data_IF_350119386064
#
_entry.id   IF_350119386064
#
_cell.length_a   1.000
_cell.length_b   1.000
_cell.length_c   1.000
_cell.angle_alpha   90.00
_cell.angle_beta   90.00
_cell.angle_gamma   90.00
#
_symmetry.space_group_name_H-M   'P 1'
#
loop_
_entity.id
_entity.type
_entity.pdbx_description
1 polymer ?
#
# COMPACT_ATOMS: atom_id res chain seq x y z
N UNK A 1 -42.14 49.98 -31.79
CA UNK A 1 -41.95 48.96 -30.46
C UNK A 1 -42.88 47.19 -30.57
N UNK A 2 -42.12 46.03 -30.86
CA UNK A 2 -42.26 44.97 -31.24
C UNK A 2 -42.74 44.74 -29.64
N UNK A 3 -44.29 44.45 -29.56
CA UNK A 3 -44.99 43.89 -28.48
C UNK A 3 -44.30 42.13 -28.53
N UNK A 4 -43.96 41.96 -27.88
CA UNK A 4 -43.62 40.25 -27.84
C UNK A 4 -44.66 39.62 -26.68
N UNK A 5 -45.61 38.70 -27.99
CA UNK A 5 -46.61 37.88 -27.06
C UNK A 5 -46.08 37.20 -25.72
N UNK A 6 -47.46 37.50 -24.74
CA UNK A 6 -47.12 36.91 -23.54
C UNK A 6 -46.70 35.34 -23.68
N UNK A 7 -47.23 34.67 -24.29
CA UNK A 7 -47.13 32.97 -24.51
C UNK A 7 -45.75 33.13 -24.89
N UNK A 8 -44.79 34.08 -25.47
CA UNK A 8 -43.70 33.95 -26.06
C UNK A 8 -42.74 33.68 -24.36
N UNK A 9 -42.45 34.62 -24.13
CA UNK A 9 -42.32 35.24 -22.86
C UNK A 9 -42.52 34.02 -21.85
N UNK A 10 -44.04 33.70 -21.22
CA UNK A 10 -43.48 32.55 -20.31
C UNK A 10 -42.93 31.24 -20.88
N UNK A 11 -43.07 31.17 -22.33
CA UNK A 11 -42.44 29.75 -22.86
C UNK A 11 -40.55 29.96 -22.54
N UNK A 12 -40.32 31.18 -22.49
CA UNK A 12 -38.77 31.42 -22.38
C UNK A 12 -38.60 31.28 -20.68
N UNK A 13 -39.27 31.58 -19.94
CA UNK A 13 -39.25 31.63 -18.51
C UNK A 13 -39.19 30.58 -18.45
N UNK A 14 -40.23 29.56 -18.59
CA UNK A 14 -40.22 28.05 -18.72
C UNK A 14 -38.82 27.00 -18.51
N UNK A 15 -38.51 27.63 -20.17
CA UNK A 15 -37.02 26.86 -21.05
C UNK A 15 -35.56 27.43 -19.72
N UNK A 16 -35.99 28.71 -19.31
CA UNK A 16 -34.96 29.10 -18.29
C UNK A 16 -34.92 28.44 -17.28
N UNK A 17 -36.37 28.09 -16.47
CA UNK A 17 -36.50 27.59 -15.11
C UNK A 17 -36.03 26.31 -15.20
N UNK A 18 -36.45 25.39 -16.16
CA UNK A 18 -36.34 23.94 -16.27
C UNK A 18 -34.70 23.97 -16.70
N UNK A 19 -33.61 24.86 -17.24
CA UNK A 19 -32.61 24.96 -17.32
C UNK A 19 -31.66 24.81 -16.22
N UNK A 20 -32.60 26.40 -15.61
CA UNK A 20 -31.77 26.43 -13.57
C UNK A 20 -31.71 25.18 -12.49
N UNK A 21 -33.51 24.21 -13.00
CA UNK A 21 -33.33 23.06 -12.21
C UNK A 21 -32.86 21.71 -12.64
N UNK A 22 -32.36 21.82 -13.88
CA UNK A 22 -31.51 21.11 -13.99
C UNK A 22 -29.80 21.27 -13.56
N UNK A 23 -29.06 22.27 -14.13
CA UNK A 23 -28.21 22.48 -13.13
C UNK A 23 -27.86 22.58 -11.88
N UNK A 24 -29.39 23.02 -11.30
CA UNK A 24 -29.05 22.84 -9.52
C UNK A 24 -29.11 20.97 -8.99
N UNK A 25 -29.58 20.60 -10.54
CA UNK A 25 -29.52 19.16 -10.08
C UNK A 25 -28.10 18.20 -10.79
N UNK A 26 -27.07 19.51 -11.07
CA UNK A 26 -25.63 19.06 -11.54
C UNK A 26 -25.33 18.60 -10.37
N UNK A 27 -25.30 18.57 -9.47
CA UNK A 27 -24.57 18.06 -7.84
C UNK A 27 -23.72 16.52 -8.85
N UNK A 28 -22.10 16.95 -8.63
CA UNK A 28 -22.15 15.38 -8.63
C UNK A 28 -22.87 14.21 -7.70
N UNK A 29 -23.43 13.14 -7.96
CA UNK A 29 -23.83 12.26 -7.13
C UNK A 29 -22.44 11.77 -5.84
N UNK A 30 -22.68 11.70 -5.23
CA UNK A 30 -21.94 11.46 -4.27
C UNK A 30 -20.92 10.03 -4.44
N UNK A 31 -21.09 9.47 -5.02
CA UNK A 31 -20.28 8.54 -6.17
C UNK A 31 -19.24 9.00 -7.11
N UNK A 32 -19.48 9.98 -7.57
CA UNK A 32 -19.22 11.07 -8.71
C UNK A 32 -18.18 11.79 -8.10
N UNK A 33 -18.42 12.57 -6.77
CA UNK A 33 -17.74 13.08 -6.02
C UNK A 33 -16.53 12.29 -5.40
N UNK A 34 -16.88 10.89 -4.85
CA UNK A 34 -15.93 10.51 -4.40
C UNK A 34 -15.22 9.67 -5.22
N UNK A 35 -15.37 9.43 -6.50
CA UNK A 35 -14.22 8.67 -7.68
C UNK A 35 -13.45 9.96 -8.40
N UNK A 36 -13.75 11.35 -8.41
CA UNK A 36 -12.88 12.37 -9.22
C UNK A 36 -11.73 12.56 -7.78
N UNK A 37 -12.59 12.35 -6.60
CA UNK A 37 -11.67 13.15 -5.24
C UNK A 37 -10.94 11.96 -5.09
N UNK A 38 -11.43 10.49 -5.22
CA UNK A 38 -10.20 9.33 -5.37
C UNK A 38 -8.97 9.31 -5.83
N UNK A 39 -9.47 9.83 -7.23
CA UNK A 39 -8.12 9.90 -8.30
C UNK A 39 -7.51 10.54 -8.25
N UNK A 40 -7.51 11.41 -7.63
CA UNK A 40 -6.67 13.16 -7.24
C UNK A 40 -5.71 12.39 -6.24
N UNK A 41 -6.40 11.72 -5.16
CA UNK A 41 -5.53 11.38 -3.73
C UNK A 41 -4.98 10.73 -4.25
N UNK A 42 -5.20 9.29 -4.94
CA UNK A 42 -4.35 8.44 -5.74
C UNK A 42 -2.94 8.65 -6.82
N UNK A 43 -3.54 9.87 -7.35
CA UNK A 43 -2.37 10.41 -8.55
C UNK A 43 -1.55 11.34 -7.41
N UNK A 44 -1.82 11.61 -6.64
CA UNK A 44 -0.74 12.16 -5.47
C UNK A 44 -0.20 11.60 -5.03
N UNK A 45 -0.46 10.29 -4.00
CA UNK A 45 0.18 9.59 -3.77
C UNK A 45 1.52 8.73 -4.99
N UNK A 46 1.04 8.41 -5.95
CA UNK A 46 1.49 7.82 -6.82
C UNK A 46 2.94 8.73 -7.59
N UNK A 47 2.77 10.33 -7.71
CA UNK A 47 3.49 10.93 -7.53
C UNK A 47 4.71 11.08 -6.38
N UNK A 48 4.16 10.81 -4.66
CA UNK A 48 5.23 11.32 -4.17
C UNK A 48 5.99 9.88 -3.84
N UNK A 49 5.56 8.77 -3.95
CA UNK A 49 6.12 7.76 -4.15
C UNK A 49 6.92 7.84 -5.40
N UNK A 50 6.94 8.74 -6.77
CA UNK A 50 7.98 8.53 -7.67
C UNK A 50 8.77 9.87 -7.42
N UNK A 51 8.59 10.34 -6.50
CA UNK A 51 9.78 11.60 -6.14
C UNK A 51 10.54 11.28 -4.63
N UNK A 52 10.22 10.42 -4.32
CA UNK A 52 11.12 9.61 -3.61
C UNK A 52 12.17 8.86 -3.97
N UNK A 53 12.43 8.31 -5.47
CA UNK A 53 13.38 8.04 -5.73
C UNK A 53 14.60 9.62 -5.90
N UNK A 54 14.70 10.58 -6.12
CA UNK A 54 15.05 11.76 -6.01
C UNK A 54 15.79 11.87 -4.89
N UNK A 55 15.36 11.71 -3.69
CA UNK A 55 15.95 11.47 -2.48
C UNK A 55 17.25 10.93 -2.12
N UNK A 56 17.93 10.37 -2.93
CA UNK A 56 19.34 9.36 -2.95
C UNK A 56 20.51 10.15 -2.08
N UNK A 57 20.50 9.61 -0.88
CA UNK A 57 21.15 9.80 -0.02
C UNK A 57 21.50 10.13 1.71
N UNK A 58 19.88 10.63 1.97
CA UNK A 58 19.42 10.59 3.02
C UNK A 58 18.95 9.78 3.53
N UNK A 59 18.37 8.47 4.05
CA UNK A 59 17.83 7.33 4.64
C UNK A 59 16.85 8.12 5.77
N UNK A 60 17.28 8.74 6.78
CA UNK A 60 15.80 9.65 7.58
C UNK A 60 15.14 9.80 6.74
N UNK A 61 15.47 10.96 5.76
CA UNK A 61 14.39 11.55 4.92
C UNK A 61 13.34 10.60 4.63
N UNK A 62 14.05 10.00 3.35
CA UNK A 62 13.11 9.12 2.53
C UNK A 62 12.43 8.16 3.84
N UNK A 63 12.59 7.66 4.82
CA UNK A 63 12.33 7.02 6.27
C UNK A 63 10.83 7.59 6.35
N UNK A 64 10.92 9.11 6.62
CA UNK A 64 10.22 9.79 6.81
C UNK A 64 9.16 10.24 5.84
N UNK A 65 9.39 10.42 4.93
CA UNK A 65 8.76 10.78 3.51
C UNK A 65 7.51 9.32 3.22
N UNK A 66 8.52 8.29 3.35
CA UNK A 66 7.47 7.27 3.05
C UNK A 66 6.21 6.51 4.26
N UNK A 67 7.34 7.17 5.57
CA UNK A 67 5.95 6.99 6.67
C UNK A 67 4.83 8.05 6.35
N UNK A 68 5.15 9.47 5.35
CA UNK A 68 4.38 9.84 5.39
C UNK A 68 3.23 9.50 4.22
N UNK A 69 3.74 8.85 3.54
CA UNK A 69 3.41 8.49 2.02
C UNK A 69 2.60 7.50 2.83
N UNK A 70 2.63 6.55 3.76
CA UNK A 70 1.94 5.60 4.74
C UNK A 70 0.53 6.23 5.19
N UNK A 71 0.59 6.98 6.04
CA UNK A 71 -0.73 7.36 6.69
C UNK A 71 -1.53 8.03 5.51
N UNK A 72 -1.51 8.83 4.34
CA UNK A 72 -1.86 8.84 3.26
C UNK A 72 -2.81 7.78 3.07
N UNK A 73 -1.95 7.06 2.48
CA UNK A 73 -2.66 5.35 2.20
C UNK A 73 -3.43 4.96 3.24
N UNK A 74 -3.41 4.97 4.28
CA UNK A 74 -4.29 4.33 5.24
C UNK A 74 -5.52 6.01 5.29
N UNK A 75 -5.25 7.09 5.08
CA UNK A 75 -6.37 7.97 4.92
C UNK A 75 -7.56 7.55 3.61
N UNK A 76 -6.70 7.65 2.66
CA UNK A 76 -7.20 6.64 1.80
C UNK A 76 -8.08 5.64 1.80
N UNK A 77 -7.29 4.49 2.28
CA UNK A 77 -8.39 3.08 2.97
C UNK A 77 -9.85 3.31 3.64
N UNK A 78 -9.63 4.62 5.00
CA UNK A 78 -10.70 5.06 5.73
C UNK A 78 -11.25 5.75 4.77
N UNK A 79 -11.03 6.38 3.45
CA UNK A 79 -12.16 7.46 2.87
C UNK A 79 -13.19 6.29 1.88
N UNK A 80 -11.94 5.10 1.31
CA UNK A 80 -13.13 4.40 0.79
C UNK A 80 -14.16 3.49 1.34
N UNK A 81 -13.45 3.36 2.88
CA UNK A 81 -14.37 2.76 3.62
C UNK A 81 -15.64 3.02 4.12
N UNK A 82 -15.65 4.72 4.54
CA UNK A 82 -16.70 5.57 5.08
C UNK A 82 -17.68 5.86 3.52
N UNK A 83 -16.92 5.55 2.25
CA UNK A 83 -17.57 6.01 0.75
C UNK A 83 -18.52 4.82 0.15
N UNK A 84 -17.99 3.48 0.81
CA UNK A 84 -18.63 2.39 0.38
C UNK A 84 -20.24 2.19 0.38
N UNK A 85 -20.72 2.58 1.20
CA UNK A 85 -22.16 2.35 1.62
C UNK A 85 -23.09 3.50 0.42
N UNK A 86 -22.35 4.48 -0.96
CA UNK A 86 -23.19 4.92 -1.59
C UNK A 86 -22.56 4.39 -3.06
N UNK A 87 -21.22 3.29 -3.04
CA UNK A 87 -21.02 2.89 -4.08
C UNK A 87 -21.21 1.61 -4.72
N UNK A 88 -21.13 1.17 -5.60
CA UNK A 88 -21.92 -0.41 -6.59
C UNK A 88 -20.42 -1.23 -5.65
N UNK A 89 -20.67 -2.10 -5.38
CA UNK A 89 -19.80 -3.56 -4.92
C UNK A 89 -18.71 -3.24 -6.29
N UNK A 90 -18.78 -3.70 -7.32
CA UNK A 90 -17.79 -3.52 -8.40
C UNK A 90 -17.18 -2.68 -8.26
N UNK A 91 -17.30 -1.39 -8.16
CA UNK A 91 -16.78 -0.27 -7.82
C UNK A 91 -15.66 -0.22 -6.70
N UNK A 92 -16.25 -0.45 -5.77
CA UNK A 92 -15.26 -0.85 -4.05
C UNK A 92 -14.60 -1.71 -4.38
N UNK A 93 -14.89 -3.06 -4.98
CA UNK A 93 -13.90 -3.83 -5.56
C UNK A 93 -12.16 -3.39 -5.95
N UNK A 94 -12.72 -2.57 -7.18
CA UNK A 94 -11.84 -1.77 -8.30
C UNK A 94 -10.67 -1.03 -7.49
N UNK A 95 -11.53 -0.23 -6.26
CA UNK A 95 -10.77 0.90 -5.60
C UNK A 95 -10.20 0.02 -4.81
N UNK A 96 -10.20 -0.62 -3.61
CA UNK A 96 -9.38 -1.50 -3.10
C UNK A 96 -8.34 -2.25 -3.52
N UNK A 97 -8.96 -2.40 -4.90
CA UNK A 97 -7.12 -3.39 -5.62
C UNK A 97 -6.25 -2.23 -6.05
N UNK A 98 -6.91 -0.95 -6.28
CA UNK A 98 -6.57 -0.05 -6.73
C UNK A 98 -5.40 0.48 -5.91
N UNK A 99 -5.63 0.81 -4.40
CA UNK A 99 -5.04 0.88 -3.25
C UNK A 99 -3.95 -0.59 -2.62
N UNK A 100 -4.46 -1.87 -3.13
CA UNK A 100 -3.40 -2.74 -2.62
C UNK A 100 -2.03 -2.55 -3.70
N UNK A 101 -2.51 -2.01 -5.23
CA UNK A 101 -1.06 -1.72 -6.19
C UNK A 101 -0.38 -0.71 -5.05
N UNK A 102 -0.94 0.35 -4.88
CA UNK A 102 0.06 1.01 -3.93
C UNK A 102 1.03 0.57 -3.04
N UNK A 103 0.16 -0.24 -2.04
CA UNK A 103 0.86 -0.60 -0.66
C UNK A 103 1.98 -1.33 -1.48
N UNK A 104 1.97 -2.28 -2.57
CA UNK A 104 2.66 -3.15 -3.15
C UNK A 104 3.68 -2.12 -3.72
N UNK A 105 3.55 -1.24 -4.67
CA UNK A 105 4.51 -0.33 -4.66
C UNK A 105 5.39 0.46 -4.05
N UNK A 106 4.63 0.88 -2.76
CA UNK A 106 5.17 1.62 -1.87
C UNK A 106 6.25 0.41 -1.22
N UNK A 107 6.34 -1.11 -0.66
CA UNK A 107 6.85 -1.95 -0.21
C UNK A 107 8.09 -2.49 -1.60
N UNK A 108 7.80 -2.19 -2.59
CA UNK A 108 9.02 -1.78 -3.69
C UNK A 108 10.09 -1.04 -3.59
N UNK A 109 9.34 0.07 -3.61
CA UNK A 109 10.10 1.65 -3.12
C UNK A 109 11.21 1.40 -1.87
N UNK A 110 10.36 1.18 -0.77
CA UNK A 110 11.47 0.45 0.31
C UNK A 110 12.12 -0.41 0.24
N UNK A 111 11.90 -1.34 -0.46
CA UNK A 111 12.97 -2.44 -0.35
C UNK A 111 13.84 -2.07 -1.17
N UNK A 112 13.94 -1.40 -2.09
CA UNK A 112 14.91 -1.11 -3.07
C UNK A 112 15.96 0.68 -2.54
N UNK A 113 14.99 1.07 -1.60
CA UNK A 113 15.76 2.61 -0.78
C UNK A 113 16.31 2.37 0.51
N UNK A 114 14.87 1.52 0.87
CA UNK A 114 15.81 0.77 2.96
C UNK A 114 16.25 -0.42 2.32
N UNK A 115 17.31 -1.03 1.81
CA UNK A 115 17.62 -2.43 1.83
C UNK A 115 17.78 -2.62 2.94
N UNK A 116 16.64 -3.50 4.02
CA UNK A 116 16.86 -4.46 4.98
C UNK A 116 18.42 -4.83 5.04
N UNK A 117 19.25 -5.09 6.17
CA UNK A 117 20.32 -5.04 6.32
C UNK A 117 20.55 -7.03 6.34
N UNK A 118 20.66 -7.13 4.93
CA UNK A 118 20.08 -8.95 4.60
C UNK A 118 21.74 -9.18 5.56
N UNK A 119 21.34 -9.96 6.40
CA UNK A 119 21.88 -10.83 7.30
C UNK A 119 23.26 -10.95 6.67
N UNK A 120 24.23 -10.29 6.36
CA UNK A 120 25.52 -10.55 6.31
C UNK A 120 26.06 -11.55 7.79
N UNK A 121 26.16 -13.07 7.78
CA UNK A 121 26.84 -13.13 8.95
C UNK A 121 28.63 -12.37 8.26
N UNK A 122 28.85 -11.36 8.92
CA UNK A 122 30.32 -10.98 8.77
C UNK A 122 31.04 -12.01 9.58
N UNK A 123 31.55 -12.93 8.77
CA UNK A 123 32.30 -13.63 9.31
C UNK A 123 33.86 -12.99 9.59
N UNK A 124 33.58 -12.72 11.42
CA UNK A 124 34.98 -12.15 11.70
C UNK A 124 36.17 -13.11 11.36
N UNK A 125 36.68 -12.52 9.94
CA UNK A 125 37.84 -13.79 9.59
C UNK A 125 38.39 -13.12 10.91
N UNK A 126 38.48 -14.19 11.79
CA UNK A 126 39.86 -14.40 12.98
C UNK A 126 41.32 -14.35 12.34
N UNK A 127 41.67 -13.30 12.22
CA UNK A 127 43.08 -12.80 11.92
C UNK A 127 44.09 -13.75 12.87
N UNK A 128 44.34 -15.16 12.61
CA UNK A 128 45.18 -15.65 13.95
C UNK A 128 45.89 -14.88 13.96
N UNK A 129 46.22 -14.58 15.38
CA UNK A 129 47.40 -14.41 15.89
C UNK A 129 47.30 -15.43 16.52
N UNK A 130 49.12 -15.84 16.51
CA UNK A 130 49.50 -17.01 16.56
C UNK A 130 49.43 -17.55 18.15
N UNK A 131 48.37 -18.05 18.42
CA UNK A 131 48.96 -18.64 19.80
C UNK A 131 49.85 -19.84 20.34
N UNK A 132 50.33 -19.73 20.77
CA UNK A 132 51.79 -20.99 21.02
C UNK A 132 50.78 -22.05 21.49
N UNK A 133 51.11 -23.09 21.32
CA UNK A 133 50.93 -24.59 21.24
C UNK A 133 51.22 -24.45 23.05
N UNK A 134 50.04 -24.95 23.44
CA UNK A 134 50.03 -25.68 24.71
C UNK A 134 49.37 -26.60 24.72
N UNK A 135 50.15 -28.55 24.86
CA UNK A 135 49.99 -29.53 24.76
C UNK A 135 48.51 -29.31 25.35
N UNK A 136 47.59 -29.81 25.26
CA UNK A 136 46.33 -30.96 26.01
C UNK A 136 46.59 -32.44 25.66
N UNK A 137 46.76 -33.14 26.86
CA UNK A 137 46.88 -34.32 27.57
C UNK A 137 45.62 -34.96 26.89
N UNK A 138 45.44 -35.92 26.11
CA UNK A 138 44.17 -36.19 25.41
C UNK A 138 44.09 -37.87 26.54
N UNK A 139 42.83 -37.37 27.46
CA UNK A 139 42.40 -38.71 28.34
C UNK A 139 41.04 -39.69 27.46
N UNK A 140 41.78 -40.77 26.85
CA UNK A 140 40.45 -41.42 25.53
C UNK A 140 39.28 -41.98 26.98
N UNK A 141 38.36 -41.30 27.29
CA UNK A 141 37.54 -42.27 27.61
C UNK A 141 35.92 -42.37 26.75
N UNK A 142 35.96 -43.31 26.72
CA UNK A 142 34.49 -43.83 25.60
C UNK A 142 33.16 -43.38 25.76
N UNK A 143 32.43 -43.47 24.95
CA UNK A 143 30.73 -43.75 24.98
C UNK A 143 30.54 -42.90 25.44
N UNK A 144 29.06 -42.17 24.32
CA UNK A 144 28.47 -42.68 23.54
C UNK A 144 28.02 -41.93 22.34
N UNK A 145 27.70 -42.66 21.04
CA UNK A 145 26.77 -41.85 20.15
C UNK A 145 24.96 -41.68 20.78
N UNK A 146 25.04 -40.24 20.92
CA UNK A 146 23.59 -39.91 20.93
C UNK A 146 22.67 -40.52 19.68
N UNK A 147 21.43 -41.08 19.56
CA UNK A 147 21.10 -41.81 18.30
C UNK A 147 20.37 -40.91 17.55
N UNK A 148 20.71 -40.97 16.02
CA UNK A 148 19.80 -40.38 15.46
C UNK A 148 18.39 -40.88 15.14
N UNK A 149 17.88 -39.51 15.45
CA UNK A 149 16.32 -40.21 16.04
C UNK A 149 15.79 -40.07 14.04
N UNK A 150 15.36 -41.76 13.81
CA UNK A 150 14.66 -41.50 12.25
C UNK A 150 13.32 -40.26 11.77
N UNK A 151 13.44 -39.56 10.89
CA UNK A 151 11.90 -38.64 11.03
C UNK A 151 11.26 -39.58 9.68
N UNK A 152 10.07 -40.32 10.59
CA UNK A 152 9.20 -41.04 10.00
C UNK A 152 8.41 -40.06 9.57
N UNK A 153 7.97 -39.99 8.16
CA UNK A 153 6.84 -39.12 8.02
C UNK A 153 5.79 -40.21 8.39
N UNK A 154 4.70 -39.75 9.11
CA UNK A 154 3.28 -40.16 9.55
C UNK A 154 2.33 -38.82 8.91
N UNK A 155 2.30 -39.63 8.06
CA UNK A 155 1.35 -39.28 6.52
C UNK A 155 0.02 -39.55 7.24
N UNK A 156 -0.48 -38.91 8.41
CA UNK A 156 -1.74 -38.79 8.98
C UNK A 156 -2.77 -37.16 9.29
N UNK A 157 -2.89 -36.85 7.85
CA UNK A 157 -3.65 -35.72 7.80
C UNK A 157 -5.20 -36.28 8.24
N UNK A 158 -5.55 -35.90 9.35
CA UNK A 158 -6.94 -35.38 9.89
C UNK A 158 -7.81 -34.34 9.67
N UNK A 159 -8.02 -34.42 8.59
CA UNK A 159 -9.02 -33.20 7.86
C UNK A 159 -10.35 -33.74 7.60
N UNK A 160 -11.20 -34.02 8.88
CA UNK A 160 -12.61 -34.63 8.72
C UNK A 160 -13.12 -33.31 8.05
N UNK A 161 -13.87 -33.37 6.85
CA UNK A 161 -15.30 -32.18 6.55
C UNK A 161 -16.29 -32.14 7.82
#
# INVERSE_FOLDING_TARGET
>A
MIQIPEFLLRRNEERQEFLKKKEENAHPSQAEAFKTAFKEKYSEIDEALNSCHHLEGDRNKISERLNEISRELNILSKFLSTSSMFLVAYDVKIFTQSIQQLHEKMADVEAKLLPKKKFGFSSRIDKKKEFKKTEDEIDATEKKCSPKIPITRANSCGFTF
#
